data_IF_199757701686
#
_entry.id   IF_199757701686
#
_cell.length_a   1.000
_cell.length_b   1.000
_cell.length_c   1.000
_cell.angle_alpha   90.00
_cell.angle_beta   90.00
_cell.angle_gamma   90.00
#
_symmetry.space_group_name_H-M   'P 1'
#
loop_
_entity.id
_entity.type
_entity.pdbx_description
1 polymer ?
#
# COMPACT_ATOMS: atom_id res chain seq x y z
N UNK A 1 -11.23 6.91 57.44
CA UNK A 1 -11.14 6.14 56.19
C UNK A 1 -9.79 6.71 55.54
N UNK A 2 -9.42 5.57 54.42
CA UNK A 2 -8.02 5.75 53.89
C UNK A 2 -8.59 5.59 52.45
N UNK A 3 -8.15 6.65 51.84
CA UNK A 3 -8.75 6.92 50.43
C UNK A 3 -7.52 6.01 49.14
N UNK A 4 -7.68 4.87 48.39
CA UNK A 4 -7.07 4.83 47.35
C UNK A 4 -7.24 5.21 46.36
N UNK A 5 -5.51 5.90 46.04
CA UNK A 5 -5.49 6.93 44.94
C UNK A 5 -4.63 6.32 43.44
N UNK A 6 -6.10 5.67 43.00
CA UNK A 6 -5.86 5.00 41.72
C UNK A 6 -5.33 6.20 40.47
N UNK A 7 -3.92 5.56 40.38
CA UNK A 7 -3.01 6.35 39.18
C UNK A 7 -3.43 5.76 38.05
N UNK A 8 -4.18 6.32 37.38
CA UNK A 8 -4.85 5.88 35.87
C UNK A 8 -3.98 5.81 34.61
N UNK A 9 -2.92 5.21 34.67
CA UNK A 9 -2.11 4.91 33.55
C UNK A 9 -3.01 5.46 32.05
N UNK A 10 -3.45 6.21 31.36
CA UNK A 10 -3.94 6.34 29.99
C UNK A 10 -3.02 5.51 28.76
N UNK A 11 -3.06 4.47 28.48
CA UNK A 11 -2.15 3.65 28.10
C UNK A 11 -2.82 4.42 26.05
N UNK A 12 -1.97 4.89 25.89
CA UNK A 12 -2.26 5.21 24.08
C UNK A 12 -2.33 3.99 23.17
N UNK A 13 -3.04 2.77 23.58
CA UNK A 13 -2.79 2.20 22.54
C UNK A 13 -3.55 2.35 21.23
N UNK A 14 -2.53 3.22 20.58
CA UNK A 14 -2.58 3.51 19.61
C UNK A 14 -1.78 2.41 18.62
N UNK A 15 -2.65 1.76 17.92
CA UNK A 15 -2.43 0.18 16.91
C UNK A 15 -1.41 1.25 16.03
N UNK A 16 0.05 0.96 16.02
CA UNK A 16 1.02 1.20 14.78
C UNK A 16 0.64 0.55 13.65
N UNK A 17 0.45 1.28 12.60
CA UNK A 17 -0.13 1.10 11.41
C UNK A 17 1.38 0.06 11.05
N UNK A 18 0.43 -1.34 10.59
CA UNK A 18 2.06 -2.22 10.52
C UNK A 18 2.58 -2.21 8.97
N UNK A 19 1.81 -1.26 8.33
CA UNK A 19 2.49 -0.56 6.62
C UNK A 19 2.62 1.26 6.92
N UNK A 20 3.92 1.49 6.74
CA UNK A 20 3.98 2.81 6.61
C UNK A 20 4.81 3.10 5.62
N UNK A 21 4.78 3.88 4.24
CA UNK A 21 5.05 3.89 3.18
C UNK A 21 5.02 4.94 2.25
N UNK A 22 5.53 4.44 0.81
CA UNK A 22 5.19 4.81 0.03
C UNK A 22 4.53 4.61 -1.30
N UNK A 23 3.35 4.37 -2.03
CA UNK A 23 2.71 4.26 -3.25
C UNK A 23 3.33 5.25 -4.56
N UNK A 24 3.87 4.56 -5.29
CA UNK A 24 4.18 5.26 -6.85
C UNK A 24 4.05 4.34 -7.83
N UNK A 25 3.97 4.87 -9.55
CA UNK A 25 3.35 4.50 -10.17
C UNK A 25 4.78 4.69 -11.55
N UNK A 26 4.85 4.24 -12.34
CA UNK A 26 5.35 4.68 -13.60
C UNK A 26 4.36 5.26 -14.61
N UNK A 27 4.83 5.66 -15.92
CA UNK A 27 4.04 6.35 -16.77
C UNK A 27 3.58 4.74 -17.24
N UNK A 28 2.36 5.05 -18.24
CA UNK A 28 1.75 3.75 -18.79
C UNK A 28 2.42 3.69 -19.92
N UNK A 29 3.17 2.36 -20.06
CA UNK A 29 3.32 1.44 -20.50
C UNK A 29 2.68 0.87 -22.05
N UNK A 30 2.38 1.51 -23.44
CA UNK A 30 1.10 0.39 -23.66
C UNK A 30 1.88 -0.98 -24.42
N UNK A 31 3.09 -1.48 -24.04
CA UNK A 31 3.27 -2.67 -24.88
C UNK A 31 3.05 -3.10 -26.02
N UNK A 32 4.00 -4.18 -26.36
CA UNK A 32 3.75 -4.99 -27.65
C UNK A 32 1.99 -5.47 -27.73
N UNK A 33 1.63 -5.18 -28.67
CA UNK A 33 0.24 -5.88 -29.04
C UNK A 33 -0.87 -5.37 -28.08
N UNK A 34 -0.70 -3.93 -27.65
CA UNK A 34 -1.92 -3.16 -26.86
C UNK A 34 -1.96 -3.26 -26.12
N UNK A 35 -1.11 -4.39 -25.31
CA UNK A 35 -1.72 -4.83 -23.29
C UNK A 35 -1.15 -3.38 -22.87
N UNK A 36 -1.82 -2.18 -22.52
CA UNK A 36 -0.97 -1.15 -21.60
C UNK A 36 -1.18 -2.11 -20.20
N UNK A 37 0.28 -1.75 -19.59
CA UNK A 37 0.64 -2.05 -18.46
C UNK A 37 1.07 -0.55 -17.63
N UNK A 38 0.92 -0.58 -16.51
CA UNK A 38 1.33 0.51 -15.73
C UNK A 38 3.07 -0.35 -14.33
N UNK A 39 4.07 -0.39 -14.30
CA UNK A 39 4.69 -0.64 -13.00
C UNK A 39 4.33 0.38 -11.85
N UNK A 40 4.52 -0.32 -11.05
CA UNK A 40 3.97 0.32 -9.23
C UNK A 40 4.59 -0.10 -8.28
N UNK A 41 4.91 0.98 -7.15
CA UNK A 41 6.02 0.30 -6.58
C UNK A 41 5.76 0.93 -5.03
N UNK A 42 6.43 -0.17 -4.19
CA UNK A 42 6.33 0.67 -2.85
C UNK A 42 7.73 0.64 -1.80
N UNK A 43 7.53 1.48 -1.59
CA UNK A 43 8.73 1.87 -0.49
C UNK A 43 8.17 1.85 1.03
N UNK A 44 8.46 0.94 1.80
CA UNK A 44 8.11 1.02 3.01
C UNK A 44 9.39 1.85 3.55
N UNK A 45 9.11 2.96 5.05
CA UNK A 45 9.83 3.90 5.32
C UNK A 45 10.18 3.09 6.57
N UNK A 46 9.64 2.03 7.07
CA UNK A 46 10.25 1.30 8.40
C UNK A 46 11.83 0.51 7.91
N UNK A 47 11.68 0.07 6.86
CA UNK A 47 12.63 -1.29 6.70
C UNK A 47 13.58 -0.43 5.57
N UNK A 48 13.02 0.51 4.85
CA UNK A 48 13.70 0.93 3.45
C UNK A 48 13.42 0.17 2.32
N UNK A 49 12.75 -1.68 2.32
CA UNK A 49 12.60 -2.37 1.43
C UNK A 49 11.52 -1.69 0.33
N UNK A 50 12.15 -2.11 -0.92
CA UNK A 50 11.16 -1.69 -2.20
C UNK A 50 10.29 -3.11 -2.73
N UNK A 51 9.53 -2.51 -3.29
CA UNK A 51 8.83 -3.81 -3.93
C UNK A 51 8.31 -2.96 -5.60
N UNK A 52 8.20 -4.00 -6.23
CA UNK A 52 7.65 -3.60 -7.83
C UNK A 52 6.85 -4.53 -8.06
N UNK A 53 5.89 -4.20 -8.48
CA UNK A 53 5.04 -4.83 -9.06
C UNK A 53 3.77 -4.34 -10.70
N UNK A 54 3.48 -5.67 -11.77
CA UNK A 54 3.39 -4.77 -12.77
C UNK A 54 1.59 -4.65 -12.60
N UNK A 55 0.91 -3.59 -12.98
CA UNK A 55 -0.91 -3.45 -12.85
C UNK A 55 -0.81 -3.42 -14.46
N UNK A 56 -2.10 -4.50 -14.52
CA UNK A 56 -2.65 -4.50 -16.50
C UNK A 56 -3.42 -3.44 -16.32
N UNK A 57 -3.04 -2.28 -17.27
CA UNK A 57 -4.52 -1.30 -17.39
C UNK A 57 -4.03 -0.12 -16.68
N UNK A 58 -2.94 -0.30 -15.43
CA UNK A 58 -2.70 0.25 -15.05
C UNK A 58 -3.92 0.72 -13.68
N UNK A 59 -4.01 2.31 -12.95
CA UNK A 59 -4.83 2.10 -11.79
C UNK A 59 -6.50 2.48 -12.91
N UNK A 60 -6.36 3.17 -14.21
CA UNK A 60 -7.66 3.50 -14.53
C UNK A 60 -8.19 2.44 -15.23
N UNK A 61 -7.85 1.08 -15.02
CA UNK A 61 -8.33 -0.29 -15.48
C UNK A 61 -9.18 -0.67 -14.52
N UNK A 62 -8.74 -0.24 -13.19
CA UNK A 62 -9.22 -0.49 -11.69
C UNK A 62 -9.57 0.67 -11.31
N UNK A 63 -10.90 0.74 -11.72
CA UNK A 63 -11.70 2.05 -10.81
C UNK A 63 -12.84 1.35 -10.54
N UNK A 64 -13.32 0.02 -11.05
CA UNK A 64 -14.83 -0.94 -10.69
C UNK A 64 -14.92 -1.76 -10.06
N UNK A 65 -13.51 -2.34 -9.64
CA UNK A 65 -13.33 -3.74 -9.74
C UNK A 65 -11.66 -3.59 -8.66
N UNK A 66 -11.37 -4.32 -7.70
CA UNK A 66 -10.35 -4.46 -7.22
C UNK A 66 -9.10 -5.33 -8.46
N UNK A 67 -8.00 -4.63 -8.37
CA UNK A 67 -7.23 -5.55 -9.48
C UNK A 67 -6.20 -6.26 -8.45
N UNK A 68 -5.79 -7.13 -9.02
CA UNK A 68 -4.27 -7.96 -8.17
C UNK A 68 -3.59 -8.03 -8.41
N UNK A 69 -2.43 -7.70 -8.08
CA UNK A 69 -0.59 -7.38 -7.88
C UNK A 69 0.43 -7.96 -7.31
N UNK A 70 1.06 -8.50 -8.24
CA UNK A 70 2.46 -9.71 -7.52
C UNK A 70 3.32 -8.47 -6.96
N UNK A 71 3.49 -8.18 -5.70
CA UNK A 71 4.80 -7.43 -5.58
C UNK A 71 5.95 -8.05 -5.20
N UNK A 72 7.00 -7.96 -5.55
CA UNK A 72 8.08 -8.45 -5.21
C UNK A 72 9.18 -7.57 -5.05
N UNK A 73 10.13 -8.14 -3.59
CA UNK A 73 10.77 -7.10 -3.36
C UNK A 73 12.22 -7.08 -3.91
N UNK A 74 12.66 -5.72 -4.17
CA UNK A 74 14.04 -5.86 -5.18
C UNK A 74 14.90 -4.94 -4.26
N UNK A 75 15.01 -4.50 -3.10
CA UNK A 75 16.13 -4.00 -2.41
C UNK A 75 17.14 -5.40 -1.73
N UNK A 76 16.67 -6.31 -1.63
CA UNK A 76 17.57 -7.69 -1.86
C UNK A 76 17.00 -8.93 -1.01
N UNK A 77 16.18 -8.56 -0.13
CA UNK A 77 15.34 -9.83 0.71
C UNK A 77 15.12 -10.68 -0.11
N UNK A 78 14.01 -10.86 -1.50
CA UNK A 78 13.70 -11.82 -2.25
C UNK A 78 12.10 -12.12 -1.66
N UNK A 79 11.57 -10.90 -0.73
CA UNK A 79 10.01 -11.50 -0.11
C UNK A 79 9.02 -11.09 -1.58
N UNK A 80 8.03 -11.68 -1.37
CA UNK A 80 7.07 -11.89 -2.63
C UNK A 80 6.21 -11.70 -1.85
N UNK A 81 4.85 -11.38 -2.46
CA UNK A 81 3.62 -10.71 -2.08
C UNK A 81 2.35 -10.78 -2.91
N UNK A 82 1.23 -11.13 -2.70
CA UNK A 82 -0.10 -10.33 -3.26
C UNK A 82 -0.78 -9.55 -2.99
N UNK A 83 -1.33 -8.43 -3.57
CA UNK A 83 -2.26 -7.19 -3.38
C UNK A 83 -3.12 -7.18 -4.08
N UNK A 84 -4.50 -5.88 -3.34
CA UNK A 84 -5.63 -5.74 -4.14
C UNK A 84 -5.55 -4.28 -4.30
N UNK A 85 -4.96 -3.51 -5.26
CA UNK A 85 -5.29 -2.03 -5.54
C UNK A 85 -6.37 -1.84 -6.54
N UNK A 86 -7.14 -0.21 -6.28
CA UNK A 86 -7.59 -0.23 -7.09
C UNK A 86 -7.60 1.53 -7.03
N UNK A 87 -8.13 2.20 -7.95
CA UNK A 87 -8.39 3.89 -7.94
C UNK A 87 -10.15 4.54 -7.65
N UNK A 88 -10.52 4.63 -6.72
CA UNK A 88 -11.64 5.95 -6.51
C UNK A 88 -11.80 6.94 -7.53
N UNK A 89 -13.00 7.02 -7.95
CA UNK A 89 -13.65 8.48 -8.19
C UNK A 89 -13.11 9.28 -8.41
N UNK A 90 -12.92 9.62 -6.31
CA UNK A 90 -12.42 10.65 -5.63
C UNK A 90 -10.73 11.05 -6.03
N UNK A 91 -10.55 10.44 -6.69
CA UNK A 91 -8.84 10.44 -7.27
C UNK A 91 -8.16 9.87 -6.40
N UNK A 92 -8.52 8.62 -4.89
CA UNK A 92 -7.45 7.99 -4.01
C UNK A 92 -7.08 6.61 -4.63
N UNK A 93 -5.84 6.53 -4.14
CA UNK A 93 -4.96 5.34 -4.61
C UNK A 93 -5.73 4.47 -3.16
N UNK A 94 -5.79 3.21 -3.75
CA UNK A 94 -6.07 2.17 -2.88
C UNK A 94 -5.32 0.67 -2.77
N UNK A 95 -4.66 0.27 -1.73
CA UNK A 95 -4.27 -0.85 -1.39
C UNK A 95 -4.35 -1.90 -0.52
N UNK A 96 -4.83 -2.80 -0.34
CA UNK A 96 -4.94 -4.19 0.24
C UNK A 96 -3.94 -5.13 0.65
N UNK A 97 -3.04 -4.89 1.16
CA UNK A 97 -2.16 -5.85 1.71
C UNK A 97 -2.14 -7.21 1.48
N UNK A 98 -3.68 -7.76 1.71
CA UNK A 98 -3.99 -9.37 1.52
C UNK A 98 -3.80 -9.81 2.68
N UNK A 99 -3.28 -9.82 3.77
CA UNK A 99 -2.48 -9.89 5.14
C UNK A 99 -0.91 -9.86 5.15
N UNK A 100 -0.25 -9.59 4.19
CA UNK A 100 1.38 -9.40 3.99
C UNK A 100 1.35 -8.47 4.76
N UNK A 101 2.42 -8.60 5.75
CA UNK A 101 3.00 -7.76 6.90
C UNK A 101 2.38 -7.62 8.14
N UNK A 102 1.46 -8.60 8.27
CA UNK A 102 -0.02 -8.05 8.87
C UNK A 102 -0.42 -6.67 8.62
N UNK A 103 -0.36 -5.92 7.49
CA UNK A 103 -1.30 -5.09 7.40
C UNK A 103 -2.17 -5.19 6.51
N UNK A 104 -3.13 -4.11 6.92
CA UNK A 104 -4.82 -4.00 6.31
C UNK A 104 -4.86 -3.70 5.31
N UNK A 105 -5.56 -2.52 4.88
CA UNK A 105 -5.68 -1.42 4.04
C UNK A 105 -5.39 0.00 4.04
N UNK A 106 -4.41 0.43 3.53
CA UNK A 106 -4.27 1.65 3.41
C UNK A 106 -4.60 2.32 1.60
N UNK A 107 -4.35 4.00 1.92
CA UNK A 107 -5.16 4.69 0.62
C UNK A 107 -4.34 5.90 0.99
N UNK A 108 -4.32 6.98 -0.68
CA UNK A 108 -3.52 7.86 -0.41
C UNK A 108 -4.79 9.01 -1.92
N UNK A 109 -4.92 10.29 -1.81
CA UNK A 109 -5.66 10.93 -2.88
C UNK A 109 -4.03 11.73 -3.47
N UNK A 110 -4.92 11.65 -4.73
CA UNK A 110 -4.50 12.65 -5.61
C UNK A 110 -3.14 12.13 -6.20
N UNK A 111 -2.09 13.49 -6.97
CA UNK A 111 -0.56 12.02 -7.37
C UNK A 111 0.04 11.35 -7.16
N UNK A 112 0.19 10.39 -7.54
CA UNK A 112 1.44 9.80 -7.30
C UNK A 112 3.03 10.28 -7.44
N UNK A 113 3.98 10.06 -6.82
CA UNK A 113 3.81 9.21 -5.77
C UNK A 113 3.40 9.97 -4.45
N UNK A 114 2.24 9.23 -3.16
CA UNK A 114 2.34 9.48 -2.32
C UNK A 114 2.25 8.58 -0.89
N UNK A 115 2.19 9.13 0.34
CA UNK A 115 2.55 8.09 1.17
C UNK A 115 0.84 7.45 1.67
N UNK A 116 1.04 6.34 1.90
CA UNK A 116 0.02 5.35 2.53
C UNK A 116 0.48 4.88 4.14
N UNK A 117 -0.40 4.36 4.54
CA UNK A 117 -0.07 3.85 6.16
C UNK A 117 -1.73 2.64 6.59
N UNK A 118 -1.05 1.74 6.82
CA UNK A 118 -2.15 0.32 6.90
C UNK A 118 -1.44 -0.58 7.99
#
# INVERSE_FOLDING_TARGET
MKVPCFLGALALVGSAAAWNGQLSADAYNPGEGGTITQEIHLLDYTTGSRYDGVLYGGFNACTSTQCSVYFQEVSGGNYQFSTKVWRTNDGCHNIDFSGAFDAGHGYCCGSLPCNISA
#
